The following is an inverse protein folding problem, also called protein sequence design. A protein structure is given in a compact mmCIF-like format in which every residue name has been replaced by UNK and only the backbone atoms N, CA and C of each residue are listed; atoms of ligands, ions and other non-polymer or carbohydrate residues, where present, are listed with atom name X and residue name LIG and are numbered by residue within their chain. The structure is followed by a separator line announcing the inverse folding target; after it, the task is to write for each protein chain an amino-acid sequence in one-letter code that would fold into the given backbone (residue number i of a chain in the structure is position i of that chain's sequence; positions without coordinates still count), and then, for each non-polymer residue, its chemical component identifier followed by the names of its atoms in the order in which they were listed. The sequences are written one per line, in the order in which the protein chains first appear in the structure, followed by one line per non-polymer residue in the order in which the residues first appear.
data_IF_809349727575
#
_entry.id   IF_809349727575
#
_cell.length_a   1.000
_cell.length_b   1.000
_cell.length_c   1.000
_cell.angle_alpha   90.00
_cell.angle_beta   90.00
_cell.angle_gamma   90.00
#
_symmetry.space_group_name_H-M   'P 1'
#
loop_
_entity.id
_entity.type
_entity.pdbx_description
1 polymer ?
#
# COMPACT_ATOMS: atom_id res chain seq x y z
N UNK A 1 -27.74 11.42 25.84
CA UNK A 1 -26.28 10.71 25.61
C UNK A 1 -26.53 9.39 24.83
N UNK A 2 -26.88 9.61 23.46
CA UNK A 2 -26.24 8.51 22.61
C UNK A 2 -25.04 7.23 22.38
N UNK A 3 -24.96 6.32 23.58
CA UNK A 3 -23.50 5.22 23.22
C UNK A 3 -23.68 4.62 21.36
N UNK A 4 -22.40 5.82 21.37
CA UNK A 4 -21.95 5.32 19.65
C UNK A 4 -21.60 3.94 20.14
N UNK A 5 -22.21 2.91 19.49
CA UNK A 5 -21.58 1.49 19.87
C UNK A 5 -20.73 1.80 18.53
N UNK A 6 -19.41 1.20 17.86
CA UNK A 6 -19.11 0.81 16.76
C UNK A 6 -18.98 -0.06 16.12
N UNK A 7 -20.01 -0.05 14.97
CA UNK A 7 -20.53 -1.25 14.10
C UNK A 7 -19.40 -2.43 14.27
N UNK A 8 -19.57 -3.68 14.63
CA UNK A 8 -18.80 -5.00 14.31
C UNK A 8 -18.70 -5.49 13.17
N UNK A 9 -19.65 -4.94 12.23
CA UNK A 9 -19.77 -5.41 10.59
C UNK A 9 -20.42 -4.42 10.10
N UNK A 10 -19.68 -4.19 8.61
CA UNK A 10 -19.90 -3.36 8.01
C UNK A 10 -20.60 -3.96 6.76
N UNK A 11 -22.03 -3.41 5.85
CA UNK A 11 -22.49 -4.19 4.50
C UNK A 11 -21.51 -3.31 3.69
N UNK A 12 -21.55 -4.11 2.28
CA UNK A 12 -20.52 -3.48 1.17
C UNK A 12 -21.78 -3.84 0.19
N UNK A 13 -21.68 -2.96 -0.62
CA UNK A 13 -22.69 -3.13 -1.88
C UNK A 13 -21.94 -3.15 -3.34
N UNK A 14 -22.32 -4.04 -3.89
CA UNK A 14 -21.52 -4.16 -5.35
C UNK A 14 -21.64 -2.51 -5.83
N UNK A 15 -20.13 -1.97 -6.26
CA UNK A 15 -19.91 -0.54 -6.78
C UNK A 15 -20.44 -0.08 -8.12
N UNK A 16 -20.28 -1.35 -9.14
CA UNK A 16 -21.18 -1.25 -10.40
C UNK A 16 -21.80 -2.86 -10.64
N UNK A 17 -22.62 -3.00 -11.28
CA UNK A 17 -23.44 -3.96 -12.27
C UNK A 17 -22.38 -4.91 -12.43
N UNK A 18 -22.72 -6.36 -12.31
CA UNK A 18 -21.47 -7.26 -12.74
C UNK A 18 -21.98 -8.43 -12.24
N UNK A 19 -20.75 -9.39 -12.03
CA UNK A 19 -21.04 -11.18 -11.29
C UNK A 19 -20.15 -10.76 -10.16
N UNK A 20 -20.46 -11.17 -9.21
CA UNK A 20 -19.38 -10.95 -8.01
C UNK A 20 -18.67 -12.49 -7.67
N UNK A 21 -17.13 -12.42 -8.31
CA UNK A 21 -16.53 -13.65 -7.94
C UNK A 21 -15.56 -13.07 -6.72
N UNK A 22 -15.09 -14.73 -6.52
CA UNK A 22 -13.92 -14.70 -5.31
C UNK A 22 -13.03 -13.82 -5.47
N UNK A 23 -11.86 -13.20 -4.97
CA UNK A 23 -11.31 -12.47 -5.20
C UNK A 23 -9.94 -13.28 -5.62
N UNK A 24 -9.86 -14.61 -5.15
CA UNK A 24 -8.96 -15.46 -5.62
C UNK A 24 -9.43 -15.84 -7.21
N UNK A 25 -10.23 -15.65 -7.94
CA UNK A 25 -10.59 -15.81 -9.06
C UNK A 25 -10.63 -14.22 -10.03
N UNK A 26 -9.85 -13.23 -9.48
CA UNK A 26 -9.68 -12.09 -10.26
C UNK A 26 -8.40 -11.98 -11.48
N UNK A 27 -8.47 -11.62 -12.17
CA UNK A 27 -7.10 -12.16 -13.55
C UNK A 27 -6.02 -11.03 -13.08
N UNK A 28 -5.39 -11.03 -11.99
CA UNK A 28 -4.47 -9.94 -11.50
C UNK A 28 -4.12 -11.03 -10.03
N UNK A 29 -2.82 -11.63 -10.16
CA UNK A 29 -2.13 -11.85 -9.05
C UNK A 29 -1.53 -11.58 -8.16
N UNK A 30 -1.40 -9.74 -8.16
CA UNK A 30 -1.71 -8.98 -6.58
C UNK A 30 -2.78 -9.24 -6.07
N UNK A 31 -3.99 -9.16 -6.79
CA UNK A 31 -5.20 -9.22 -5.59
C UNK A 31 -5.75 -10.63 -5.66
N UNK A 32 -5.73 -11.76 -6.55
CA UNK A 32 -6.04 -12.81 -6.20
C UNK A 32 -5.27 -13.80 -4.72
N UNK A 33 -3.87 -13.25 -5.08
CA UNK A 33 -3.39 -13.30 -3.58
C UNK A 33 -3.32 -12.72 -2.34
N UNK A 34 -4.37 -11.77 -2.50
CA UNK A 34 -4.63 -10.68 -1.20
C UNK A 34 -3.89 -10.10 -0.65
N UNK A 35 -2.64 -9.74 -1.68
CA UNK A 35 -1.57 -8.85 -1.23
C UNK A 35 -2.26 -7.68 -1.20
N UNK A 36 -3.43 -7.11 -1.70
CA UNK A 36 -3.66 -5.66 -1.38
C UNK A 36 -4.72 -5.81 -0.09
N UNK A 37 -5.24 -7.10 0.37
CA UNK A 37 -6.26 -7.33 1.42
C UNK A 37 -7.19 -8.44 0.92
N UNK A 38 -8.43 -8.56 1.32
CA UNK A 38 -9.04 -9.32 1.26
C UNK A 38 -10.47 -8.99 0.72
N UNK A 39 -11.29 -9.33 -0.08
CA UNK A 39 -12.25 -8.85 -0.67
C UNK A 39 -12.75 -9.50 -1.90
N UNK A 40 -13.27 -9.09 -2.59
CA UNK A 40 -13.78 -9.74 -3.76
C UNK A 40 -13.81 -9.43 -5.61
N UNK A 41 -14.31 -9.69 -6.49
CA UNK A 41 -14.12 -8.98 -8.12
C UNK A 41 -15.71 -8.73 -8.15
N UNK A 42 -15.38 -8.50 -9.36
CA UNK A 42 -16.97 -8.20 -9.71
C UNK A 42 -16.27 -8.25 -11.99
N UNK A 43 -17.08 -9.43 -12.27
CA UNK A 43 -16.92 -9.74 -13.65
C UNK A 43 -17.77 -9.30 -14.29
N UNK A 44 -16.51 -9.09 -15.76
CA UNK A 44 -18.16 -8.90 -16.89
C UNK A 44 -19.21 -7.44 -16.61
N UNK A 45 -18.59 -6.44 -16.20
CA UNK A 45 -19.17 -5.35 -15.66
C UNK A 45 -19.62 -4.50 -17.07
N UNK A 46 -21.17 -4.35 -17.03
CA UNK A 46 -21.82 -3.70 -18.50
C UNK A 46 -20.80 -2.13 -18.31
N UNK A 47 -20.39 -1.33 -17.88
CA UNK A 47 -20.14 -0.28 -17.22
C UNK A 47 -20.95 0.36 -16.68
N UNK A 48 -21.32 2.09 -17.19
CA UNK A 48 -22.03 2.74 -16.17
C UNK A 48 -21.82 3.19 -15.31
N UNK A 49 -22.99 3.52 -14.66
CA UNK A 49 -23.03 4.19 -13.41
C UNK A 49 -21.97 3.35 -12.04
N UNK A 50 -21.40 4.11 -10.83
CA UNK A 50 -20.15 3.45 -10.20
C UNK A 50 -20.78 4.58 -8.71
N UNK A 51 -21.03 3.48 -8.00
CA UNK A 51 -21.07 4.15 -6.41
C UNK A 51 -20.48 3.85 -5.24
N UNK A 52 -20.72 4.72 -4.24
CA UNK A 52 -20.07 3.79 -2.97
C UNK A 52 -19.71 2.71 -2.31
N UNK A 53 -19.17 1.57 -2.19
CA UNK A 53 -19.47 0.48 -1.71
C UNK A 53 -20.00 0.31 -0.38
N UNK A 54 -19.40 1.67 0.58
CA UNK A 54 -19.64 1.61 2.01
C UNK A 54 -20.03 2.92 1.91
N UNK A 55 -20.69 3.36 3.34
CA UNK A 55 -20.68 4.75 4.08
C UNK A 55 -19.06 5.08 4.58
N UNK A 56 -18.84 6.12 4.25
CA UNK A 56 -17.70 6.66 4.93
C UNK A 56 -17.07 7.96 4.36
N UNK A 57 -15.74 7.99 4.53
CA UNK A 57 -14.88 8.94 3.73
C UNK A 57 -13.65 8.54 2.97
N UNK A 58 -13.90 9.20 1.79
CA UNK A 58 -13.07 9.24 0.89
C UNK A 58 -11.23 9.56 1.35
N UNK A 59 -10.78 8.53 1.43
CA UNK A 59 -9.32 8.76 1.83
C UNK A 59 -8.26 9.03 0.83
N UNK A 60 -8.84 8.97 -0.46
CA UNK A 60 -7.89 8.53 -1.68
C UNK A 60 -8.75 8.42 -2.89
N UNK A 61 -8.24 9.06 -4.10
CA UNK A 61 -8.67 8.94 -5.34
C UNK A 61 -7.59 8.97 -5.93
N UNK A 62 -7.32 8.17 -6.99
CA UNK A 62 -5.79 8.21 -7.90
C UNK A 62 -5.97 8.94 -9.29
N UNK A 63 -4.99 9.68 -9.42
CA UNK A 63 -4.53 10.78 -10.23
C UNK A 63 -5.35 10.13 -11.74
N UNK A 64 -5.43 8.77 -11.84
CA UNK A 64 -5.82 8.57 -13.26
C UNK A 64 -6.89 7.67 -12.92
N UNK A 65 -8.27 8.18 -11.94
CA UNK A 65 -9.66 8.62 -11.67
C UNK A 65 -9.91 6.54 -11.59
N UNK A 66 -8.98 5.59 -11.89
CA UNK A 66 -9.36 3.90 -11.78
C UNK A 66 -9.39 3.42 -10.45
N UNK A 67 -8.60 4.54 -9.55
CA UNK A 67 -9.38 3.81 -8.12
C UNK A 67 -9.55 4.82 -7.38
N UNK A 68 -10.44 4.35 -6.32
CA UNK A 68 -11.07 5.11 -4.88
C UNK A 68 -10.73 4.68 -3.61
N UNK A 69 -10.30 4.94 -2.60
CA UNK A 69 -10.29 4.73 -1.59
C UNK A 69 -11.00 5.26 -0.56
N UNK A 70 -11.95 4.56 0.46
CA UNK A 70 -12.77 4.78 1.45
C UNK A 70 -12.18 3.91 2.81
N UNK A 71 -12.55 5.14 3.92
CA UNK A 71 -13.02 4.95 5.12
C UNK A 71 -13.61 4.76 5.87
N UNK A 72 -14.41 3.92 6.49
CA UNK A 72 -15.58 3.89 7.12
C UNK A 72 -15.46 3.89 8.88
N UNK A 73 -16.70 4.22 9.34
CA UNK A 73 -16.64 4.54 10.90
C UNK A 73 -16.05 3.80 11.84
N UNK A 74 -15.82 2.08 11.28
CA UNK A 74 -15.20 1.36 12.49
C UNK A 74 -13.98 0.90 11.92
N UNK A 75 -13.40 2.06 11.08
CA UNK A 75 -11.71 1.88 10.64
C UNK A 75 -11.46 1.21 9.87
N UNK A 76 -12.27 0.25 9.55
CA UNK A 76 -12.25 -0.39 7.45
C UNK A 76 -11.69 0.39 6.72
N UNK A 77 -10.85 -0.17 6.16
CA UNK A 77 -10.21 0.68 5.00
C UNK A 77 -10.68 -0.11 3.28
N UNK A 78 -11.49 0.48 2.45
CA UNK A 78 -11.79 -0.23 1.34
C UNK A 78 -11.09 0.51 0.29
N UNK A 79 -11.39 -0.13 -0.60
CA UNK A 79 -10.62 0.17 -2.35
C UNK A 79 -11.01 -0.33 -3.06
N UNK A 80 -11.83 0.45 -4.06
CA UNK A 80 -12.39 0.58 -5.39
C UNK A 80 -11.25 0.19 -6.42
N UNK A 81 -10.99 -0.32 -7.17
CA UNK A 81 -10.01 -0.63 -8.27
C UNK A 81 -11.13 -0.93 -9.55
N UNK A 82 -11.30 0.32 -10.36
CA UNK A 82 -11.98 -0.26 -11.68
C UNK A 82 -11.28 -0.68 -13.01
N UNK A 83 -11.12 -2.17 -13.40
CA UNK A 83 -10.53 -2.74 -13.80
C UNK A 83 -9.61 -3.08 -13.69
N UNK A 84 -8.56 -3.95 -14.72
CA UNK A 84 -7.34 -4.43 -14.34
C UNK A 84 -6.06 -3.62 -15.12
N UNK A 85 -5.07 -2.96 -14.76
CA UNK A 85 -4.01 -2.35 -15.38
C UNK A 85 -4.47 -1.09 -15.79
N UNK A 86 -5.46 -0.55 -15.93
CA UNK A 86 -6.45 0.95 -16.03
C UNK A 86 -5.73 2.58 -15.60
N UNK A 87 -4.67 1.73 -14.64
CA UNK A 87 -3.36 3.11 -14.74
C UNK A 87 -3.08 3.58 -15.63
N UNK A 88 -2.90 2.85 -16.93
CA UNK A 88 -2.16 3.20 -18.24
C UNK A 88 -2.77 3.50 -19.23
N UNK A 89 -4.45 3.84 -18.80
CA UNK A 89 -5.12 4.63 -19.68
C UNK A 89 -5.49 5.98 -19.50
N UNK A 90 -4.68 6.76 -18.59
CA UNK A 90 -4.60 8.20 -17.96
C UNK A 90 -5.77 8.35 -17.64
N UNK A 91 -6.52 7.60 -17.33
CA UNK A 91 -8.32 8.23 -16.94
C UNK A 91 -9.00 8.20 -17.81
N UNK A 92 -9.06 7.95 -18.42
CA UNK A 92 -9.71 8.51 -19.73
C UNK A 92 -10.92 7.83 -19.68
N UNK A 93 -11.57 6.48 -19.26
CA UNK A 93 -12.71 5.88 -19.24
C UNK A 93 -13.15 6.26 -17.54
N UNK A 94 -12.95 7.23 -17.32
CA UNK A 94 -13.36 7.48 -16.10
C UNK A 94 -13.76 8.85 -15.99
N UNK A 95 -14.76 8.64 -14.63
CA UNK A 95 -15.23 10.11 -14.38
C UNK A 95 -15.44 10.33 -12.84
N UNK A 96 -15.13 11.00 -12.34
CA UNK A 96 -14.84 10.54 -10.84
C UNK A 96 -15.74 12.34 -10.38
N UNK A 97 -16.93 11.85 -9.54
CA UNK A 97 -17.29 13.21 -8.68
C UNK A 97 -17.07 13.53 -7.41
N UNK A 98 -16.24 12.93 -6.50
CA UNK A 98 -16.02 12.69 -5.06
C UNK A 98 -14.17 13.46 -5.33
N UNK A 99 -13.72 13.48 -4.29
CA UNK A 99 -12.32 14.21 -3.51
C UNK A 99 -11.96 13.49 -2.66
N UNK A 100 -10.93 13.39 -2.29
CA UNK A 100 -10.14 13.14 -0.38
C UNK A 100 -10.91 13.58 0.24
N UNK A 101 -11.43 13.29 1.18
CA UNK A 101 -11.96 14.35 2.09
C UNK A 101 -13.37 14.19 2.24
N UNK A 102 -14.12 13.87 1.10
CA UNK A 102 -15.37 13.82 1.11
C UNK A 102 -16.09 12.59 1.64
N UNK A 103 -17.60 13.07 2.33
CA UNK A 103 -17.92 11.80 3.30
C UNK A 103 -19.08 11.22 2.03
N UNK A 104 -19.19 9.98 1.97
CA UNK A 104 -20.33 8.91 1.46
C UNK A 104 -21.26 8.21 2.26
N UNK A 105 -22.43 8.64 1.69
CA UNK A 105 -23.05 7.36 2.08
C UNK A 105 -23.10 5.69 0.96
N UNK A 106 -23.12 4.62 1.44
CA UNK A 106 -23.30 3.80 0.58
C UNK A 106 -24.48 3.38 -0.33
N UNK A 107 -23.90 3.49 -1.31
CA UNK A 107 -24.88 3.64 -2.80
C UNK A 107 -24.95 5.22 -3.33
N UNK A 108 -24.17 5.58 -3.16
CA UNK A 108 -23.96 6.98 -3.50
C UNK A 108 -23.24 6.49 -4.97
N UNK A 109 -23.93 7.47 -5.63
CA UNK A 109 -23.30 7.81 -7.07
C UNK A 109 -21.52 8.68 -7.21
N UNK A 110 -20.68 7.86 -7.17
CA UNK A 110 -19.34 8.63 -7.48
C UNK A 110 -18.34 9.16 -8.41
N UNK A 111 -18.85 8.28 -9.58
CA UNK A 111 -18.95 8.65 -11.19
C UNK A 111 -19.52 7.13 -12.09
N UNK A 112 -18.59 7.45 -13.19
CA UNK A 112 -18.93 6.41 -14.05
C UNK A 112 -17.65 5.97 -14.67
N UNK A 113 -17.62 4.63 -15.10
CA UNK A 113 -16.89 3.83 -15.73
C UNK A 113 -17.12 3.59 -17.25
N UNK A 114 -16.90 3.39 -18.29
CA UNK A 114 -16.66 3.41 -19.52
C UNK A 114 -15.62 2.06 -20.30
N UNK A 115 -16.97 0.95 -20.05
CA UNK A 115 -15.77 -0.87 -20.17
C UNK A 115 -15.71 -0.68 -21.17
N UNK A 116 -16.26 0.07 -22.94
CA UNK A 116 -15.75 -0.15 -24.18
C UNK A 116 -14.17 0.27 -24.06
N UNK A 117 -14.34 1.94 -23.68
CA UNK A 117 -13.53 2.51 -23.79
C UNK A 117 -11.72 1.82 -22.93
N UNK A 118 -12.19 0.63 -21.99
CA UNK A 118 -11.39 0.01 -21.06
C UNK A 118 -10.95 -0.89 -21.94
N UNK A 119 -11.82 -2.30 -22.83
CA UNK A 119 -11.86 -2.79 -24.11
C UNK A 119 -11.01 -2.44 -25.41
N UNK A 120 -11.38 -1.17 -25.36
CA UNK A 120 -10.13 -0.71 -26.69
C UNK A 120 -8.84 -0.77 -26.14
N UNK A 121 -8.78 -0.10 -25.10
CA UNK A 121 -7.62 0.12 -24.57
C UNK A 121 -6.87 -1.45 -24.16
N UNK A 122 -7.28 -2.41 -24.24
CA UNK A 122 -6.95 -3.80 -24.60
C UNK A 122 -6.71 -4.29 -22.89
N UNK A 123 -7.85 -3.82 -22.11
CA UNK A 123 -7.38 -3.75 -20.87
C UNK A 123 -8.49 -4.55 -19.82
N UNK A 124 -8.60 -5.50 -18.93
CA UNK A 124 -9.17 -6.13 -18.30
C UNK A 124 -10.46 -5.20 -17.34
N UNK A 125 -11.65 -5.53 -17.80
CA UNK A 125 -12.83 -4.86 -17.00
C UNK A 125 -12.89 -5.10 -15.66
N UNK A 126 -12.49 -5.94 -15.21
CA UNK A 126 -12.58 -6.84 -13.54
C UNK A 126 -12.96 -5.29 -12.36
N UNK A 127 -13.55 -5.48 -11.98
CA UNK A 127 -13.52 -4.45 -10.77
C UNK A 127 -13.41 -5.20 -9.50
N UNK A 128 -12.32 -4.44 -8.23
CA UNK A 128 -11.94 -4.90 -7.64
C UNK A 128 -12.50 -4.02 -6.32
N UNK A 129 -13.39 -4.84 -5.05
CA UNK A 129 -13.44 -3.91 -4.10
C UNK A 129 -12.57 -4.93 -2.87
N UNK A 130 -11.56 -4.39 -2.60
CA UNK A 130 -10.69 -4.77 -1.60
C UNK A 130 -10.68 -4.14 -0.25
N UNK A 131 -10.50 -4.76 1.31
CA UNK A 131 -10.08 -3.85 2.29
C UNK A 131 -8.93 -4.14 2.58
N UNK A 132 -8.13 -3.31 2.52
CA UNK A 132 -6.41 -2.97 2.84
C UNK A 132 -5.53 -3.13 3.80
N UNK A 133 -6.90 -2.66 4.81
CA UNK A 133 -6.40 -3.15 6.22
C UNK A 133 -6.38 -4.41 6.99
N UNK A 134 -7.05 -5.55 5.91
CA UNK A 134 -7.50 -6.75 6.37
C UNK A 134 -6.55 -7.16 7.30
N UNK A 135 -5.23 -7.22 8.02
CA UNK A 135 -4.68 -7.94 8.36
C UNK A 135 -4.84 -7.33 9.92
N UNK A 136 -5.06 -6.23 10.09
CA UNK A 136 -5.08 -5.02 11.17
C UNK A 136 -6.51 -5.16 11.52
N UNK A 137 -7.88 -5.02 10.87
CA UNK A 137 -8.99 -4.96 11.53
C UNK A 137 -10.29 -5.66 10.49
N UNK A 138 -9.82 -6.54 9.87
CA UNK A 138 -10.63 -7.53 9.44
C UNK A 138 -10.62 -8.88 9.98
N UNK A 139 -11.74 -9.22 10.44
CA UNK A 139 -12.13 -10.79 11.22
C UNK A 139 -11.90 -11.31 9.50
N UNK A 140 -12.73 -11.10 8.81
CA UNK A 140 -13.23 -12.15 8.09
C UNK A 140 -14.62 -11.51 6.99
N UNK A 141 -14.32 -11.34 5.98
CA UNK A 141 -15.39 -10.83 4.78
C UNK A 141 -16.48 -12.43 4.54
N UNK A 142 -17.62 -12.25 4.39
CA UNK A 142 -18.39 -12.53 3.63
C UNK A 142 -19.17 -12.52 2.31
N UNK A 143 -19.14 -12.82 1.60
CA UNK A 143 -19.34 -12.85 0.08
C UNK A 143 -20.57 -13.59 -0.65
N UNK A 144 -21.61 -12.85 -0.88
CA UNK A 144 -22.58 -13.38 -1.99
C UNK A 144 -21.86 -13.63 -3.41
N UNK A 145 -21.56 -14.42 -3.71
CA UNK A 145 -21.21 -14.88 -5.32
C UNK A 145 -22.30 -14.27 -5.79
N UNK A 146 -22.20 -14.07 -7.44
CA UNK A 146 -23.83 -14.17 -8.28
C UNK A 146 -23.94 -12.89 -8.87
N UNK A 147 -24.80 -12.96 -10.08
CA UNK A 147 -25.06 -12.02 -10.77
C UNK A 147 -25.36 -10.66 -9.71
N UNK A 148 -25.46 -9.29 -9.45
CA UNK A 148 -24.97 -8.39 -8.58
C UNK A 148 -25.95 -6.91 -9.79
N UNK A 149 -26.46 -5.96 -9.31
CA UNK A 149 -26.89 -4.90 -9.48
C UNK A 149 -26.35 -3.34 -8.91
N UNK A 150 -25.40 -2.57 -9.34
CA UNK A 150 -24.82 -1.39 -8.73
C UNK A 150 -25.91 -0.86 -7.14
N UNK A 151 -25.17 -1.21 -6.25
CA UNK A 151 -26.13 -1.12 -5.03
C UNK A 151 -26.58 -2.62 -4.46
N UNK A 152 -26.50 -3.44 -4.76
CA UNK A 152 -26.90 -4.11 -4.22
C UNK A 152 -25.97 -5.00 -2.97
N UNK A 153 -26.60 -5.39 -2.00
CA UNK A 153 -25.86 -5.75 -1.41
C UNK A 153 -25.21 -7.26 -1.06
N UNK A 154 -24.01 -7.66 -1.45
CA UNK A 154 -23.24 -8.45 -1.87
C UNK A 154 -21.91 -9.05 -0.78
N UNK A 155 -21.31 -8.35 0.27
CA UNK A 155 -20.43 -8.32 1.33
C UNK A 155 -21.01 -7.82 2.76
N UNK A 156 -20.49 -8.61 3.41
CA UNK A 156 -20.38 -7.88 4.95
C UNK A 156 -18.98 -7.81 5.63
N UNK A 157 -18.57 -7.41 5.58
CA UNK A 157 -16.99 -7.51 6.57
C UNK A 157 -16.93 -6.73 8.03
N UNK A 158 -16.28 -7.97 8.32
CA UNK A 158 -16.75 -8.41 10.27
C UNK A 158 -15.49 -7.98 10.39
N UNK A 159 -15.77 -6.67 11.70
CA UNK A 159 -14.61 -5.92 12.25
C UNK A 159 -13.89 -7.08 13.27
N UNK A 160 -12.47 -7.11 13.27
CA UNK A 160 -11.76 -7.44 14.34
C UNK A 160 -12.10 -6.84 15.99
N UNK A 161 -12.91 -7.45 16.80
CA UNK A 161 -13.30 -6.97 18.22
C UNK A 161 -12.19 -7.54 18.84
N UNK A 162 -11.59 -6.35 19.23
CA UNK A 162 -10.28 -6.37 20.59
C UNK A 162 -11.23 -6.41 22.09
N UNK A 163 -11.20 -7.88 22.46
CA UNK A 163 -11.79 -7.96 23.54
C UNK A 163 -11.61 -7.39 24.30
N UNK A 164 -12.39 -6.68 25.51
CA UNK A 164 -12.38 -5.94 26.20
C UNK A 164 -12.64 -6.91 27.48
N UNK A 165 -11.43 -7.35 27.77
CA UNK A 165 -11.67 -8.22 29.14
C UNK A 165 -11.99 -8.01 30.00
N UNK A 166 -12.16 -8.64 31.07
CA UNK A 166 -11.81 -8.54 32.79
C UNK A 166 -11.33 -9.81 32.98
N UNK A 167 -10.04 -9.93 33.77
CA UNK A 167 -9.06 -10.96 33.36
C UNK A 167 -9.71 -12.20 34.34
N UNK A 168 -9.55 -13.75 33.42
CA UNK A 168 -9.07 -14.47 34.26
C UNK A 168 -8.68 -16.10 32.79
N UNK A 169 -7.57 -16.37 33.70
CA UNK A 169 -7.51 -17.61 33.88
C UNK A 169 -7.34 -18.27 32.25
N UNK A 170 -6.27 -18.89 32.02
CA UNK A 170 -4.82 -20.19 31.63
C UNK A 170 -5.20 -20.89 30.47
N UNK A 171 -4.34 -20.57 29.44
CA UNK A 171 -3.42 -21.65 28.98
C UNK A 171 -2.65 -21.28 27.63
N UNK A 172 -1.50 -21.47 27.81
CA UNK A 172 -0.62 -21.43 26.59
C UNK A 172 -0.20 -20.96 25.25
N UNK A 173 -0.25 -19.74 25.28
CA UNK A 173 0.84 -19.59 23.96
C UNK A 173 1.91 -18.77 24.26
N UNK A 174 2.99 -18.43 23.44
CA UNK A 174 3.90 -18.16 23.46
C UNK A 174 4.18 -16.95 23.72
N UNK A 175 3.99 -16.12 25.12
CA UNK A 175 4.05 -14.53 25.41
C UNK A 175 5.02 -13.76 24.67
N UNK A 176 4.82 -12.95 23.42
CA UNK A 176 5.76 -11.72 23.21
C UNK A 176 6.39 -11.23 24.28
N UNK A 177 7.74 -11.05 24.01
CA UNK A 177 8.57 -10.57 24.99
C UNK A 177 8.10 -9.22 25.16
N UNK A 178 7.74 -8.81 26.37
CA UNK A 178 7.65 -7.21 26.14
C UNK A 178 7.98 -6.33 25.68
N UNK A 179 7.82 -5.24 25.26
CA UNK A 179 8.67 -3.92 24.72
C UNK A 179 8.66 -3.08 25.98
N UNK A 180 10.37 -2.85 25.93
CA UNK A 180 10.57 -2.36 27.52
C UNK A 180 10.36 -0.85 26.70
N UNK A 181 9.18 -0.16 27.01
CA UNK A 181 8.75 1.27 26.81
C UNK A 181 9.53 1.66 28.06
N UNK A 182 10.30 1.63 28.85
CA UNK A 182 10.96 2.59 30.07
C UNK A 182 11.62 3.47 29.68
N UNK A 183 12.43 3.02 28.70
CA UNK A 183 13.42 3.50 27.90
C UNK A 183 12.88 4.79 26.88
N UNK A 184 11.60 4.67 26.27
CA UNK A 184 10.54 5.96 25.72
C UNK A 184 10.67 7.05 26.62
N UNK A 185 11.52 8.28 25.94
CA UNK A 185 10.78 9.66 26.73
C UNK A 185 9.49 9.52 26.27
N UNK A 186 8.69 10.14 27.70
CA UNK A 186 7.45 10.25 28.15
C UNK A 186 6.41 11.24 27.32
N UNK A 187 7.42 12.03 27.08
CA UNK A 187 6.62 13.32 25.65
C UNK A 187 6.26 12.83 24.33
N UNK A 188 6.80 11.49 23.85
CA UNK A 188 6.70 11.25 22.77
C UNK A 188 5.22 10.76 22.60
N UNK A 189 4.78 11.10 21.69
CA UNK A 189 3.31 9.91 21.48
C UNK A 189 2.86 9.91 19.85
N UNK A 190 1.97 8.93 19.05
CA UNK A 190 1.83 8.62 17.72
C UNK A 190 2.83 8.17 17.20
N UNK A 191 3.31 8.91 16.06
CA UNK A 191 4.12 8.56 15.16
C UNK A 191 5.13 8.78 15.94
N UNK A 192 5.73 9.47 16.66
CA UNK A 192 6.79 9.80 17.37
C UNK A 192 7.44 9.34 18.73
N UNK A 193 6.62 8.32 18.96
CA UNK A 193 6.44 6.91 19.34
C UNK A 193 6.71 6.03 19.48
N UNK A 194 6.30 5.50 18.22
CA UNK A 194 6.55 4.68 16.84
C UNK A 194 7.85 4.85 16.09
N UNK A 195 8.27 5.78 15.89
CA UNK A 195 9.59 6.26 15.69
C UNK A 195 10.53 5.56 16.45
N UNK A 196 10.75 6.19 17.41
CA UNK A 196 11.63 5.79 18.32
C UNK A 196 11.38 4.28 18.87
N UNK A 197 10.57 3.86 18.89
CA UNK A 197 10.71 2.11 19.21
C UNK A 197 11.03 2.02 18.27
N UNK A 198 10.58 2.10 17.16
CA UNK A 198 11.63 1.58 15.50
C UNK A 198 12.98 1.37 15.66
N UNK A 199 13.82 2.94 16.13
CA UNK A 199 14.80 3.17 16.05
C UNK A 199 15.35 2.21 17.25
N UNK A 200 15.23 2.24 18.15
CA UNK A 200 15.39 1.59 19.53
C UNK A 200 15.63 0.08 19.45
N UNK A 201 14.87 -0.62 18.48
CA UNK A 201 14.94 -2.12 18.69
C UNK A 201 15.77 -2.02 16.74
N UNK A 202 16.36 -1.37 15.85
CA UNK A 202 17.16 -1.52 15.00
C UNK A 202 18.62 -1.98 15.32
N UNK A 203 18.72 -0.94 16.52
CA UNK A 203 19.74 -1.22 17.24
C UNK A 203 20.53 0.28 17.18
N UNK A 204 19.74 1.07 17.52
CA UNK A 204 19.94 2.48 18.01
C UNK A 204 20.08 3.84 16.82
N UNK A 205 19.89 4.93 16.63
CA UNK A 205 20.55 5.67 15.63
C UNK A 205 21.74 5.14 15.20
N UNK A 206 22.77 4.95 16.17
CA UNK A 206 23.97 4.82 15.71
C UNK A 206 24.32 3.58 14.53
N UNK A 207 23.30 2.75 14.26
CA UNK A 207 23.41 1.36 13.56
C UNK A 207 22.66 1.77 11.98
N UNK A 208 21.99 2.98 12.15
CA UNK A 208 21.34 3.48 10.91
C UNK A 208 22.60 4.13 9.80
N UNK A 209 22.59 3.38 8.64
CA UNK A 209 23.70 4.71 7.91
C UNK A 209 22.69 5.56 7.05
N UNK A 210 21.66 5.16 6.60
CA UNK A 210 20.39 6.06 5.69
C UNK A 210 18.98 5.03 6.09
N UNK A 211 18.15 6.22 5.34
CA UNK A 211 16.60 5.63 5.86
C UNK A 211 15.84 6.45 4.78
N UNK A 212 14.98 5.37 3.23
CA UNK A 212 14.69 5.84 2.80
C UNK A 212 13.06 5.27 3.10
N UNK A 213 11.92 5.73 1.83
CA UNK A 213 10.88 5.15 2.04
C UNK A 213 9.69 4.57 0.83
N UNK A 214 9.26 3.78 1.12
CA UNK A 214 8.21 4.30 -0.18
C UNK A 214 6.55 3.76 0.12
N UNK A 215 5.88 3.40 -1.04
CA UNK A 215 4.21 3.66 -0.38
C UNK A 215 4.05 3.40 0.27
N UNK A 216 4.34 1.98 1.34
CA UNK A 216 4.05 1.37 2.23
C UNK A 216 5.12 0.88 3.55
N UNK A 217 6.81 0.95 2.72
CA UNK A 217 7.46 0.45 3.83
C UNK A 217 8.60 1.89 4.24
N UNK A 218 9.09 2.07 5.17
CA UNK A 218 10.04 2.90 5.70
C UNK A 218 11.47 1.58 5.43
N UNK A 219 12.29 2.04 4.62
CA UNK A 219 13.64 0.83 4.49
C UNK A 219 14.17 1.25 5.20
N UNK A 220 15.25 1.02 6.06
CA UNK A 220 16.68 1.16 7.04
C UNK A 220 17.72 0.15 5.81
N UNK A 221 18.82 1.37 6.10
CA UNK A 221 20.03 0.58 5.71
C UNK A 221 20.81 0.27 6.44
N UNK A 222 20.99 -0.44 7.37
CA UNK A 222 21.80 -0.86 8.92
C UNK A 222 23.38 -1.22 8.84
N UNK A 223 23.92 -0.80 9.65
CA UNK A 223 25.59 -1.13 9.78
C UNK A 223 25.77 -2.94 9.95
N UNK A 224 24.83 -3.06 10.95
CA UNK A 224 24.57 -4.46 11.57
C UNK A 224 22.65 -4.71 11.91
N UNK A 225 22.40 -5.95 10.85
CA UNK A 225 21.37 -6.29 10.52
C UNK A 225 20.85 -6.97 12.15
N UNK A 226 21.58 -7.84 12.51
CA UNK A 226 22.01 -8.45 13.46
C UNK A 226 21.31 -8.16 15.27
N UNK A 227 21.65 -6.54 15.04
CA UNK A 227 21.15 -5.58 15.97
C UNK A 227 19.83 -5.71 15.91
N UNK A 228 19.10 -5.86 15.36
CA UNK A 228 17.73 -5.69 14.88
C UNK A 228 16.95 -6.63 15.65
N UNK A 229 16.06 -6.01 16.72
CA UNK A 229 15.13 -7.27 17.28
C UNK A 229 13.84 -6.98 16.68
N UNK A 230 13.77 -7.78 15.73
CA UNK A 230 12.63 -7.97 14.64
C UNK A 230 11.25 -8.25 15.47
N UNK A 231 11.51 -9.76 16.08
CA UNK A 231 10.08 -10.13 16.67
C UNK A 231 9.88 -9.06 17.67
N UNK A 232 10.05 -7.64 18.10
CA UNK A 232 9.89 -6.45 18.94
C UNK A 232 9.35 -5.53 17.89
N UNK A 233 9.53 -5.23 16.79
CA UNK A 233 9.55 -4.63 15.91
C UNK A 233 8.32 -4.96 15.02
N UNK A 234 8.26 -6.49 14.86
CA UNK A 234 6.36 -6.78 14.44
C UNK A 234 5.82 -6.37 15.10
N UNK A 235 5.23 -6.73 16.37
CA UNK A 235 4.71 -6.52 17.27
C UNK A 235 4.31 -4.88 17.88
N UNK A 236 5.34 -4.26 17.36
CA UNK A 236 4.95 -2.63 17.74
C UNK A 236 3.53 -2.40 17.30
N UNK A 237 2.92 -1.42 17.75
CA UNK A 237 1.58 -0.67 17.34
C UNK A 237 1.86 0.19 16.21
N UNK A 238 1.39 0.17 14.91
CA UNK A 238 1.73 0.67 14.04
C UNK A 238 2.67 0.14 12.59
N UNK A 239 3.41 -0.96 13.15
CA UNK A 239 3.88 -1.78 12.14
C UNK A 239 2.95 -2.67 11.60
N UNK A 240 2.61 -3.41 10.41
CA UNK A 240 2.61 -4.91 9.99
C UNK A 240 3.29 -6.06 9.70
N UNK A 241 4.17 -5.33 9.32
CA UNK A 241 5.62 -6.33 8.87
C UNK A 241 6.98 -6.01 8.84
N UNK A 242 7.75 -6.74 8.86
CA UNK A 242 9.26 -6.44 8.61
C UNK A 242 10.01 -7.27 7.70
N UNK A 243 10.03 -7.08 6.34
CA UNK A 243 11.34 -7.55 5.52
C UNK A 243 12.87 -7.53 5.57
N UNK A 244 13.25 -8.04 5.20
CA UNK A 244 14.58 -8.18 5.32
C UNK A 244 14.90 -8.89 3.42
N UNK A 245 15.60 -7.96 2.61
CA UNK A 245 15.88 -7.85 1.36
C UNK A 245 16.37 -6.48 0.61
N UNK A 246 17.44 -7.45 -0.01
CA UNK A 246 18.51 -6.69 -0.66
C UNK A 246 19.07 -5.86 0.08
N UNK A 247 19.67 -6.08 1.27
CA UNK A 247 20.77 -5.43 1.65
C UNK A 247 19.62 -4.38 3.03
N UNK A 248 18.52 -4.40 2.95
CA UNK A 248 17.39 -3.65 3.42
C UNK A 248 16.40 -4.30 4.77
N UNK A 249 16.67 -3.45 5.75
CA UNK A 249 15.82 -3.85 6.49
C UNK A 249 14.61 -2.88 6.31
N UNK A 250 13.45 -3.40 6.23
CA UNK A 250 12.09 -2.66 5.58
C UNK A 250 11.47 -3.14 6.62
N UNK A 251 10.79 -2.04 7.43
CA UNK A 251 9.64 -2.34 7.90
C UNK A 251 8.52 -1.28 7.34
N UNK A 252 7.47 -2.02 7.50
CA UNK A 252 5.76 -2.47 6.72
C UNK A 252 5.07 -1.53 7.62
N UNK A 253 4.74 -0.56 7.61
CA UNK A 253 3.44 0.62 8.32
C UNK A 253 2.06 0.57 7.31
N UNK A 254 2.54 0.33 5.66
CA UNK A 254 1.20 1.14 5.75
C UNK A 254 1.16 2.75 4.97
N UNK A 255 0.31 2.97 4.30
CA UNK A 255 -0.45 4.19 3.74
C UNK A 255 0.19 5.45 4.88
N UNK A 256 0.39 4.89 6.38
CA UNK A 256 0.70 6.04 6.67
C UNK A 256 2.74 6.34 7.04
N UNK A 257 3.39 5.37 6.01
CA UNK A 257 4.49 5.62 5.61
C UNK A 257 5.17 6.82 6.23
N UNK A 258 4.84 7.79 5.02
CA UNK A 258 5.42 9.39 4.88
C UNK A 258 5.55 10.14 6.62
N UNK A 259 4.44 9.67 7.25
CA UNK A 259 4.21 10.34 8.44
C UNK A 259 4.98 9.21 9.48
N UNK A 260 5.16 8.22 9.26
CA UNK A 260 6.37 7.84 10.17
C UNK A 260 7.97 7.72 9.45
N UNK A 261 7.74 8.05 8.29
CA UNK A 261 8.91 8.55 8.21
C UNK A 261 9.59 10.24 8.55
N UNK A 262 8.91 10.79 8.57
CA UNK A 262 8.96 12.17 8.63
C UNK A 262 8.86 12.61 10.41
N UNK A 263 8.68 11.26 11.30
CA UNK A 263 8.75 11.51 12.83
C UNK A 263 10.53 10.53 13.22
N UNK A 264 10.85 9.44 12.15
CA UNK A 264 11.97 9.07 12.33
C UNK A 264 12.95 9.56 11.61
N UNK A 265 13.10 10.64 10.97
CA UNK A 265 14.08 11.79 10.87
C UNK A 265 14.87 12.74 11.13
N UNK A 266 14.09 13.53 12.32
CA UNK A 266 14.58 14.20 13.21
C UNK A 266 14.80 13.20 14.50
N UNK A 267 15.00 12.16 14.52
CA UNK A 267 15.30 11.55 15.55
C UNK A 267 16.37 10.78 15.26
N UNK A 268 16.85 10.57 13.98
CA UNK A 268 17.91 10.46 13.58
C UNK A 268 19.14 11.05 13.06
N UNK A 269 18.76 11.98 12.77
CA UNK A 269 19.78 13.50 12.76
C UNK A 269 20.30 13.58 11.56
N UNK A 270 20.99 14.78 10.98
CA UNK A 270 20.77 15.21 9.59
C UNK A 270 21.54 14.58 8.71
N UNK A 271 22.57 13.49 9.27
CA UNK A 271 23.67 12.92 9.03
C UNK A 271 23.33 11.45 8.01
N UNK A 272 22.14 11.10 8.83
CA UNK A 272 21.53 10.02 7.73
C UNK A 272 20.25 10.24 7.47
N UNK A 273 19.29 11.50 7.00
CA UNK A 273 18.25 12.26 6.61
C UNK A 273 18.99 12.41 4.97
N UNK A 274 20.29 13.28 5.21
CA UNK A 274 20.93 13.23 3.59
C UNK A 274 21.37 11.92 2.84
N UNK A 275 20.94 11.27 3.17
CA UNK A 275 21.17 9.88 2.14
C UNK A 275 20.43 9.69 0.82
N UNK A 276 21.24 10.78 -0.33
CA UNK A 276 21.58 10.64 -1.53
C UNK A 276 21.59 8.88 -1.94
N UNK A 277 21.06 8.82 -3.51
CA UNK A 277 21.52 7.49 -4.02
C UNK A 277 22.45 6.59 -3.84
N UNK A 278 22.88 6.25 -2.88
CA UNK A 278 24.24 5.54 -2.32
C UNK A 278 23.40 3.69 -1.95
N UNK A 279 23.19 3.51 -3.45
CA UNK A 279 22.49 2.29 -3.45
C UNK A 279 23.94 1.20 -2.31
N UNK A 280 23.75 -0.14 -2.65
CA UNK A 280 24.51 -0.61 -1.70
C UNK A 280 25.66 -1.08 -2.06
N UNK A 281 27.09 -0.40 -1.43
CA UNK A 281 28.09 -0.40 -1.41
C UNK A 281 28.57 -2.14 -2.12
N UNK A 282 28.51 -2.29 -3.06
CA UNK A 282 28.95 -3.39 -4.00
C UNK A 282 30.55 -3.88 -3.51
N UNK A 283 30.52 -4.95 -2.56
CA UNK A 283 31.38 -5.25 -1.94
C UNK A 283 33.05 -5.06 -2.67
N UNK A 284 33.79 -3.98 -2.72
CA UNK A 284 34.88 -4.21 -3.35
C UNK A 284 36.03 -5.00 -3.64
N UNK A 285 35.94 -5.34 -5.10
CA UNK A 285 36.46 -6.52 -5.45
C UNK A 285 37.72 -6.82 -4.88
N UNK A 286 37.97 -7.71 -4.10
CA UNK A 286 39.54 -8.23 -3.81
C UNK A 286 41.11 -8.74 -4.58
N UNK A 287 40.18 -8.98 -5.88
CA UNK A 287 40.90 -9.76 -6.97
C UNK A 287 41.13 -8.39 -8.27
N UNK A 288 41.82 -8.79 -9.15
CA UNK A 288 42.43 -7.55 -9.82
C UNK A 288 41.22 -7.90 -11.12
N UNK A 289 40.84 -9.09 -11.55
CA UNK A 289 39.61 -9.69 -12.39
C UNK A 289 38.39 -8.92 -11.90
N UNK A 290 38.27 -9.25 -10.36
CA UNK A 290 37.02 -8.10 -9.67
C UNK A 290 37.06 -7.01 -10.31
N UNK A 291 38.25 -6.30 -10.19
CA UNK A 291 38.17 -4.59 -10.06
C UNK A 291 38.11 -4.12 -11.72
N UNK A 292 38.05 -5.07 -12.70
CA UNK A 292 38.33 -5.09 -14.28
C UNK A 292 36.62 -5.22 -14.61
N UNK A 293 35.97 -6.41 -14.02
CA UNK A 293 34.24 -6.70 -13.98
C UNK A 293 33.37 -5.21 -13.39
N UNK A 294 34.13 -4.99 -12.32
CA UNK A 294 33.60 -3.88 -11.79
C UNK A 294 33.71 -2.22 -12.80
N UNK A 295 34.67 -1.92 -12.72
CA UNK A 295 35.08 -0.98 -13.55
C UNK A 295 33.83 -0.65 -15.00
N UNK A 296 33.71 -2.02 -15.54
CA UNK A 296 32.82 -2.20 -16.49
C UNK A 296 31.77 -2.14 -16.23
N UNK A 297 30.98 -2.76 -15.35
CA UNK A 297 29.55 -2.52 -14.45
C UNK A 297 29.22 -1.43 -14.42
N UNK A 298 30.27 -0.45 -13.92
CA UNK A 298 30.16 0.93 -13.76
C UNK A 298 30.24 1.69 -14.60
N UNK A 299 30.96 1.18 -15.79
CA UNK A 299 30.66 2.34 -17.09
C UNK A 299 29.82 2.32 -17.97
N UNK A 300 29.22 0.80 -17.69
CA UNK A 300 27.61 0.92 -18.35
C UNK A 300 26.72 1.18 -17.46
N UNK A 301 26.48 1.50 -16.11
CA UNK A 301 25.68 2.05 -14.85
C UNK A 301 25.47 2.90 -15.68
N UNK A 302 26.67 4.17 -15.75
CA UNK A 302 27.06 6.05 -15.92
C UNK A 302 26.12 5.69 -17.32
N UNK A 303 26.65 5.07 -18.71
CA UNK A 303 26.11 4.93 -19.70
C UNK A 303 24.80 5.02 -20.03
N UNK A 304 23.90 3.78 -18.94
CA UNK A 304 22.59 3.78 -19.08
C UNK A 304 21.72 5.19 -18.55
N UNK A 305 22.32 5.22 -17.71
CA UNK A 305 21.81 6.64 -16.82
C UNK A 305 21.61 7.68 -17.50
N UNK A 306 22.67 7.61 -17.97
CA UNK A 306 22.94 9.55 -19.19
C UNK A 306 22.35 9.37 -20.36
N UNK A 307 21.85 7.93 -20.96
CA UNK A 307 21.46 7.89 -22.07
C UNK A 307 19.74 7.72 -21.73
N UNK A 308 19.17 7.45 -20.47
CA UNK A 308 17.84 7.28 -19.87
C UNK A 308 16.89 8.98 -20.67
N UNK A 309 17.65 9.77 -20.67
CA UNK A 309 17.08 11.14 -20.60
C UNK A 309 17.11 11.59 -22.00
N UNK A 310 17.82 11.07 -22.95
CA UNK A 310 17.99 11.36 -23.80
C UNK A 310 17.20 10.22 -25.20
N UNK A 311 16.85 9.12 -25.07
CA UNK A 311 16.28 8.55 -25.24
C UNK A 311 14.88 8.76 -25.81
N UNK A 312 13.88 9.67 -25.27
CA UNK A 312 12.87 10.52 -25.65
C UNK A 312 12.80 11.77 -26.48
N UNK A 313 14.53 12.50 -26.43
CA UNK A 313 14.44 13.56 -27.33
C UNK A 313 14.34 12.62 -28.63
N UNK A 314 15.36 11.45 -28.91
CA UNK A 314 15.86 11.03 -30.04
C UNK A 314 14.57 10.41 -30.45
N UNK A 315 13.52 9.63 -29.63
CA UNK A 315 12.14 9.50 -30.29
C UNK A 315 11.30 10.07 -30.70
N UNK A 316 10.96 11.47 -30.36
CA UNK A 316 10.77 12.15 -30.79
C UNK A 316 11.53 13.32 -31.84
N UNK A 317 12.77 13.44 -31.85
CA UNK A 317 13.71 13.55 -33.28
C UNK A 317 13.43 13.01 -34.55
N UNK A 318 13.05 11.51 -34.25
CA UNK A 318 12.86 10.43 -35.33
C UNK A 318 11.39 10.32 -35.92
N UNK A 319 10.26 10.82 -35.18
CA UNK A 319 8.92 10.85 -35.91
C UNK A 319 8.79 12.16 -36.11
N UNK A 320 9.52 13.16 -35.97
CA UNK A 320 9.23 14.53 -36.82
C UNK A 320 10.32 14.61 -37.83
N UNK A 321 11.44 13.88 -37.84
CA UNK A 321 11.73 13.74 -39.57
C UNK A 321 11.52 12.43 -40.28
N UNK A 322 10.40 11.50 -39.52
CA UNK A 322 9.44 10.82 -40.62
C UNK A 322 8.32 11.55 -41.11
N UNK A 323 7.44 12.61 -40.39
CA UNK A 323 6.37 13.13 -40.56
C UNK A 323 7.01 14.20 -42.10
N UNK A 324 8.35 15.06 -42.15
CA UNK A 324 8.59 15.75 -42.69
C UNK A 324 9.14 15.11 -44.15
N UNK A 325 9.46 13.79 -44.20
CA UNK A 325 9.67 13.14 -45.27
C UNK A 325 9.00 12.36 -46.20
N UNK A 326 7.55 12.68 -45.34
CA UNK A 326 6.41 12.15 -46.53
C UNK A 326 5.99 13.66 -47.58
#
# INVERSE_FOLDING_TARGET
MTSSTTPTAVEVVAPITGTIIDITDVPDPVFAKKSVGDGFGISAPPGGTVVSPVTGTVIMVAKTLHAVGFKTESGLQFLVHLGIDTVELDGTPFTLTVTKGDKVEVGQIIGTMDVEAIKEGGKDTTTVVAVTNTAKKLDHIDVDEGPAEAGDKVAVAHVKVKPSTPPESSASAKEPAPVDSSRRPANLTGYDALAWDIIDNIGGKENVRSVTYCITRVRFYLKDSNKAKTDIITNLNGVRDVVQASGQYQVVVGPEVEDVYNAIVPQLGDAVAAGGDDGPETPKPTTAWGWVKFGFSSLIGVITGSMIPVIGLLAASGIIKGILSL
#
